data_IF_770383711224
#
_entry.id   IF_770383711224
#
_cell.length_a   1.000
_cell.length_b   1.000
_cell.length_c   1.000
_cell.angle_alpha   90.00
_cell.angle_beta   90.00
_cell.angle_gamma   90.00
#
_symmetry.space_group_name_H-M   'P 1'
#
loop_
_entity.id
_entity.type
_entity.pdbx_description
1 polymer ?
#
# COMPACT_ATOMS: atom_id res chain seq x y z
N UNK A 1 25.63 -6.88 2.42
CA UNK A 1 24.33 -7.09 1.37
C UNK A 1 24.61 -5.40 0.54
N UNK A 2 24.47 -5.71 -0.93
CA UNK A 2 24.66 -4.88 -1.54
C UNK A 2 23.49 -3.85 -1.96
N UNK A 3 23.62 -2.66 -2.66
CA UNK A 3 22.21 -1.51 -2.50
C UNK A 3 21.36 -1.89 -3.64
N UNK A 4 22.18 -2.49 -4.67
CA UNK A 4 21.08 -3.23 -5.49
C UNK A 4 20.32 -4.25 -4.95
N UNK A 5 20.84 -5.29 -4.56
CA UNK A 5 20.04 -6.52 -3.90
C UNK A 5 19.01 -5.88 -2.59
N UNK A 6 19.31 -4.92 -1.98
CA UNK A 6 18.29 -4.25 -1.30
C UNK A 6 17.27 -3.66 -2.31
N UNK A 7 17.29 -2.76 -3.04
CA UNK A 7 16.43 -2.19 -3.83
C UNK A 7 16.15 -3.72 -4.88
N UNK A 8 16.01 -4.48 -5.06
CA UNK A 8 15.53 -5.87 -6.00
C UNK A 8 14.76 -6.81 -5.08
N UNK A 9 15.08 -7.00 -3.51
CA UNK A 9 14.56 -7.75 -2.75
C UNK A 9 13.72 -7.11 -1.83
N UNK A 10 13.13 -6.09 -1.44
CA UNK A 10 12.81 -5.04 -0.84
C UNK A 10 11.46 -4.85 -0.54
N UNK A 11 10.84 -5.28 -2.12
CA UNK A 11 9.24 -5.13 -2.29
C UNK A 11 9.26 -7.00 -3.17
N UNK A 12 9.21 -7.58 -1.92
CA UNK A 12 8.56 -8.63 -2.62
C UNK A 12 7.33 -8.52 -2.01
N UNK A 13 6.54 -8.73 -1.99
CA UNK A 13 5.57 -8.93 -1.30
C UNK A 13 4.86 -10.86 -0.89
N UNK A 14 3.89 -10.50 0.11
CA UNK A 14 3.70 -12.01 0.13
C UNK A 14 2.67 -12.20 -0.60
N UNK A 15 2.27 -13.98 -1.04
CA UNK A 15 0.96 -13.80 -1.84
C UNK A 15 -0.34 -13.48 -1.01
N UNK A 16 -1.12 -12.63 -1.60
CA UNK A 16 -2.57 -12.56 -1.43
C UNK A 16 -3.31 -13.52 -0.35
N UNK A 17 -3.27 -12.84 1.07
CA UNK A 17 -4.46 -13.42 2.00
C UNK A 17 -5.55 -13.17 2.37
N UNK A 18 -6.51 -14.18 1.65
CA UNK A 18 -7.96 -13.70 1.83
C UNK A 18 -7.99 -13.55 3.61
N UNK A 19 -9.12 -12.05 3.64
CA UNK A 19 -9.47 -11.80 4.70
C UNK A 19 -11.26 -11.61 4.65
N UNK A 20 -12.33 -12.28 5.56
CA UNK A 20 -13.40 -11.66 5.52
C UNK A 20 -13.65 -11.02 6.68
N UNK A 21 -14.60 -9.89 6.20
CA UNK A 21 -14.83 -9.21 7.82
C UNK A 21 -16.30 -8.74 7.50
N UNK A 22 -17.11 -9.89 7.98
CA UNK A 22 -18.86 -9.92 7.70
C UNK A 22 -19.07 -9.09 8.63
N UNK A 23 -18.92 -8.01 9.75
CA UNK A 23 -19.57 -6.82 10.21
C UNK A 23 -18.83 -5.78 9.85
N UNK A 24 -18.38 -5.84 8.46
CA UNK A 24 -17.69 -3.93 7.92
C UNK A 24 -18.42 -3.44 7.68
N UNK A 25 -18.15 -1.94 8.00
CA UNK A 25 -19.05 -0.80 7.44
C UNK A 25 -18.74 -0.28 6.13
N UNK A 26 -17.10 -0.77 5.52
CA UNK A 26 -16.99 -0.04 4.48
C UNK A 26 -18.09 -0.73 3.33
N UNK A 27 -18.54 0.05 2.65
CA UNK A 27 -19.40 -0.27 1.46
C UNK A 27 -18.44 -0.76 0.26
N UNK A 28 -17.50 -0.60 -0.04
CA UNK A 28 -16.73 -1.11 -0.97
C UNK A 28 -16.27 -2.92 -0.73
N UNK A 29 -15.99 -3.18 0.83
CA UNK A 29 -15.91 -4.01 1.09
C UNK A 29 -16.68 -5.34 1.22
N UNK A 30 -17.94 -4.50 1.44
CA UNK A 30 -19.45 -5.27 1.52
C UNK A 30 -19.85 -5.61 0.16
N UNK A 31 -19.92 -4.91 -0.91
CA UNK A 31 -20.30 -5.29 -1.93
C UNK A 31 -19.01 -6.12 -2.45
N UNK A 32 -18.12 -6.60 -2.65
CA UNK A 32 -17.28 -7.62 -2.62
C UNK A 32 -17.52 -8.82 -1.87
N UNK A 33 -18.29 -8.96 -1.32
CA UNK A 33 -18.94 -9.94 -0.69
C UNK A 33 -18.07 -10.37 0.98
N UNK A 34 -18.17 -8.90 1.43
CA UNK A 34 -17.19 -8.79 2.77
C UNK A 34 -15.75 -9.53 2.71
N UNK A 35 -15.44 -9.51 1.36
CA UNK A 35 -13.82 -10.06 0.87
C UNK A 35 -13.22 -8.97 0.60
N UNK A 36 -11.76 -9.09 1.30
CA UNK A 36 -11.29 -8.60 0.64
C UNK A 36 -9.82 -9.24 0.85
N UNK A 37 -8.70 -9.08 -0.63
CA UNK A 37 -7.35 -9.64 -0.42
C UNK A 37 -6.61 -8.77 0.23
N UNK A 38 -5.26 -9.72 0.77
CA UNK A 38 -4.23 -8.64 0.81
C UNK A 38 -2.91 -8.88 1.05
N UNK A 39 -1.92 -7.86 0.63
CA UNK A 39 -0.62 -8.40 0.61
C UNK A 39 -0.04 -7.96 1.36
N UNK A 40 1.18 -8.48 1.55
CA UNK A 40 2.00 -7.87 2.73
C UNK A 40 3.35 -7.60 2.24
N UNK A 41 3.42 -6.40 2.55
CA UNK A 41 4.79 -5.89 1.71
C UNK A 41 5.93 -5.06 3.11
N UNK A 42 7.01 -5.66 2.68
CA UNK A 42 8.01 -5.37 4.01
C UNK A 42 8.68 -4.26 4.13
N UNK A 43 9.30 -3.12 4.97
CA UNK A 43 10.26 -2.07 4.88
C UNK A 43 9.38 -0.52 3.52
N UNK A 44 7.90 -1.19 3.69
CA UNK A 44 7.72 -0.05 2.87
C UNK A 44 6.29 1.11 3.65
N UNK A 45 6.17 0.83 5.06
CA UNK A 45 5.55 1.21 5.56
C UNK A 45 5.47 2.60 6.03
N UNK A 46 4.69 3.32 5.60
CA UNK A 46 4.72 4.68 6.10
C UNK A 46 4.89 5.70 4.54
N UNK A 47 4.72 4.87 3.55
CA UNK A 47 4.49 5.19 2.17
C UNK A 47 3.76 6.07 1.60
N UNK A 48 2.06 5.37 2.33
CA UNK A 48 1.11 6.04 1.89
C UNK A 48 0.23 7.11 2.76
N UNK A 49 1.47 7.27 3.78
CA UNK A 49 0.77 8.65 5.02
C UNK A 49 -0.26 9.55 3.91
N UNK A 50 -1.08 10.10 4.87
CA UNK A 50 -2.02 11.17 4.87
C UNK A 50 -1.67 12.56 4.98
N UNK A 51 -0.60 12.23 6.43
CA UNK A 51 -0.41 13.72 7.01
C UNK A 51 0.88 13.64 6.87
N UNK A 52 1.27 13.58 6.07
CA UNK A 52 2.63 13.96 5.04
C UNK A 52 2.17 14.34 3.45
N UNK A 53 2.11 15.63 2.71
CA UNK A 53 1.51 15.85 1.82
C UNK A 53 2.78 15.36 0.49
N UNK A 54 4.07 14.80 0.93
CA UNK A 54 4.49 13.93 -0.35
C UNK A 54 4.03 13.08 -0.39
N UNK A 55 3.66 11.99 0.70
CA UNK A 55 3.42 10.71 0.35
C UNK A 55 1.51 10.78 0.70
N UNK A 56 0.83 11.84 0.34
CA UNK A 56 -0.30 11.56 0.33
C UNK A 56 -0.59 11.92 -1.00
N UNK A 57 0.51 12.18 -2.21
CA UNK A 57 0.73 12.86 -3.19
C UNK A 57 1.11 11.59 -3.97
N UNK A 58 1.82 11.45 -3.50
CA UNK A 58 2.41 9.62 -4.07
C UNK A 58 1.49 8.94 -3.96
N UNK A 59 1.19 8.49 -3.15
CA UNK A 59 -0.02 7.40 -2.80
C UNK A 59 -1.29 7.34 -3.67
N UNK A 60 -1.78 8.51 -3.95
CA UNK A 60 -2.98 9.35 -4.48
C UNK A 60 -2.69 9.03 -6.08
N UNK A 61 -1.75 9.38 -6.88
CA UNK A 61 -0.98 9.20 -8.22
C UNK A 61 -0.89 8.00 -8.36
N UNK A 62 -0.19 7.01 -7.33
CA UNK A 62 0.04 5.40 -7.70
C UNK A 62 -1.20 4.58 -7.56
N UNK A 63 -2.14 5.55 -6.70
CA UNK A 63 -3.90 5.07 -6.62
C UNK A 63 -4.87 4.83 -7.95
N UNK A 64 -4.65 6.22 -8.43
CA UNK A 64 -5.77 6.52 -10.06
C UNK A 64 -4.62 6.16 -10.62
N UNK A 65 -3.46 5.78 -10.78
CA UNK A 65 -2.72 4.90 -11.83
C UNK A 65 -3.68 3.53 -11.91
N UNK A 66 -3.47 2.94 -10.93
CA UNK A 66 -3.72 1.46 -10.40
C UNK A 66 -5.18 1.81 -11.35
N UNK A 67 -6.03 2.46 -10.69
CA UNK A 67 -7.42 2.40 -10.96
C UNK A 67 -7.55 2.48 -12.41
N UNK A 68 -6.98 3.58 -12.64
CA UNK A 68 -7.05 3.62 -14.50
C UNK A 68 -6.49 2.10 -15.18
N UNK A 69 -5.63 1.62 -15.11
CA UNK A 69 -5.28 1.09 -15.69
C UNK A 69 -5.96 -0.82 -15.71
N UNK A 70 -6.28 -0.61 -14.78
CA UNK A 70 -7.29 -2.04 -14.19
C UNK A 70 -8.26 -1.88 -14.35
N UNK A 71 -9.18 -0.75 -14.62
CA UNK A 71 -10.63 -0.32 -14.65
C UNK A 71 -11.20 -0.73 -13.46
N UNK A 72 -10.84 -0.12 -12.04
CA UNK A 72 -11.21 -0.56 -10.64
C UNK A 72 -11.04 0.76 -10.11
N UNK A 73 -11.26 0.75 -8.78
CA UNK A 73 -11.31 1.66 -8.02
C UNK A 73 -9.88 1.52 -7.26
N UNK A 74 -8.88 1.12 -7.74
CA UNK A 74 -7.51 0.93 -7.06
C UNK A 74 -7.36 -0.23 -5.77
N UNK A 75 -6.94 0.61 -4.65
CA UNK A 75 -6.18 0.17 -3.64
C UNK A 75 -6.47 0.59 -2.40
N UNK A 76 -6.49 0.19 -1.15
CA UNK A 76 -6.63 0.45 -0.19
C UNK A 76 -5.04 0.38 0.76
N UNK A 77 -4.31 0.84 2.00
CA UNK A 77 -3.37 0.45 2.52
C UNK A 77 -3.79 0.89 4.29
N UNK A 78 -2.73 -0.21 4.76
CA UNK A 78 -2.74 0.38 6.59
C UNK A 78 -2.13 1.25 7.06
N UNK A 79 -1.66 2.26 5.83
CA UNK A 79 -1.23 3.73 6.61
C UNK A 79 -2.26 4.66 6.50
N UNK A 80 -3.60 4.20 5.71
CA UNK A 80 -4.72 4.87 5.65
C UNK A 80 -5.47 4.78 6.83
N UNK A 81 -5.06 4.29 8.41
CA UNK A 81 -5.75 4.47 9.61
C UNK A 81 -6.04 5.67 10.26
N UNK A 82 -7.63 5.19 10.28
CA UNK A 82 -8.63 6.62 10.82
C UNK A 82 -7.72 7.90 11.52
N UNK A 83 -6.98 7.28 11.86
CA UNK A 83 -5.72 8.94 12.88
C UNK A 83 -5.75 9.61 12.06
N UNK A 84 -5.60 9.56 10.30
CA UNK A 84 -5.13 10.40 9.60
C UNK A 84 -6.60 10.93 8.69
N UNK A 85 -7.75 10.76 8.86
CA UNK A 85 -8.48 11.78 8.63
C UNK A 85 -9.53 10.89 7.37
N UNK A 86 -9.31 10.05 6.72
CA UNK A 86 -10.00 9.01 5.84
C UNK A 86 -10.20 7.49 5.79
N UNK A 87 -10.44 6.90 6.66
CA UNK A 87 -11.08 5.87 6.71
C UNK A 87 -12.30 5.63 5.62
N UNK A 88 -11.71 4.53 4.62
CA UNK A 88 -12.99 4.08 3.99
C UNK A 88 -14.06 3.02 4.65
N UNK A 89 -14.07 3.53 5.62
CA UNK A 89 -15.25 2.61 6.90
C UNK A 89 -14.87 1.26 7.78
N UNK A 90 -13.29 1.46 7.57
CA UNK A 90 -12.35 0.52 8.85
C UNK A 90 -12.35 0.95 9.59
N UNK A 91 -12.53 0.00 11.26
CA UNK A 91 -12.37 0.69 11.92
C UNK A 91 -11.06 -0.01 12.64
N UNK A 92 -10.90 0.64 13.69
CA UNK A 92 -9.68 0.06 14.53
C UNK A 92 -9.82 -1.15 14.42
N UNK A 93 -10.64 -2.30 15.07
CA UNK A 93 -10.30 -3.82 15.35
C UNK A 93 -10.40 -4.08 13.71
N UNK A 94 -10.74 -3.73 12.76
CA UNK A 94 -10.92 -4.34 11.70
C UNK A 94 -9.18 -4.39 11.14
N UNK A 95 -8.67 -3.67 11.34
CA UNK A 95 -7.17 -2.93 10.76
C UNK A 95 -6.51 -4.25 12.09
N UNK A 96 -6.84 -4.75 13.10
CA UNK A 96 -6.12 -5.49 14.10
C UNK A 96 -6.41 -6.72 13.18
N UNK A 97 -7.57 -7.22 13.00
CA UNK A 97 -7.70 -8.19 12.49
C UNK A 97 -7.25 -8.33 11.06
N UNK A 98 -6.93 -7.60 10.08
CA UNK A 98 -6.42 -7.99 9.24
C UNK A 98 -4.80 -7.75 9.40
N UNK A 99 -3.89 -7.38 10.43
CA UNK A 99 -2.85 -7.52 10.77
C UNK A 99 -2.29 -9.25 11.28
N UNK A 100 -3.62 -9.33 12.19
CA UNK A 100 -3.42 -10.99 13.14
C UNK A 100 -3.63 -11.76 11.69
N UNK A 101 -4.77 -11.59 10.62
CA UNK A 101 -4.85 -12.64 9.90
C UNK A 101 -3.79 -12.58 8.87
N UNK A 102 -2.83 -11.38 8.03
CA UNK A 102 -2.09 -11.64 7.42
C UNK A 102 -0.70 -11.99 7.99
N UNK A 103 -0.64 -12.21 9.19
CA UNK A 103 0.75 -12.35 10.56
C UNK A 103 1.43 -10.77 9.93
N UNK A 104 1.30 -9.69 9.66
CA UNK A 104 1.75 -8.91 9.11
C UNK A 104 1.89 -7.87 10.60
N UNK A 105 3.62 -7.52 10.91
CA UNK A 105 3.69 -6.14 11.64
C UNK A 105 3.41 -4.83 12.06
N UNK A 106 2.94 -4.23 12.53
CA UNK A 106 2.37 -2.73 12.22
C UNK A 106 3.45 -2.20 12.20
N UNK A 107 4.54 -2.35 12.60
CA UNK A 107 6.18 -1.47 12.86
C UNK A 107 6.58 -1.89 11.43
N UNK A 108 6.25 -2.51 10.51
CA UNK A 108 7.54 -2.79 9.63
C UNK A 108 6.98 -3.55 8.22
N UNK A 109 5.35 -3.73 8.22
CA UNK A 109 5.32 -3.84 6.90
C UNK A 109 3.64 -2.93 7.09
N UNK A 110 3.66 -3.12 5.39
CA UNK A 110 2.39 -2.17 4.79
C UNK A 110 1.69 -3.15 4.21
N UNK A 111 0.06 -3.20 4.77
CA UNK A 111 -1.10 -4.21 3.96
C UNK A 111 -1.21 -3.56 3.04
N UNK A 112 -1.46 -3.98 1.87
CA UNK A 112 -1.77 -3.23 0.65
C UNK A 112 -3.24 -4.21 0.70
N UNK A 113 -4.28 -3.66 0.10
CA UNK A 113 -5.97 -4.20 0.57
C UNK A 113 -6.96 -3.90 -0.84
N UNK A 114 -7.59 -5.28 -1.42
CA UNK A 114 -7.46 -5.53 -2.64
C UNK A 114 -9.06 -6.45 -2.41
N UNK A 115 -10.22 -5.27 -2.71
CA UNK A 115 -11.59 -5.44 -2.37
C UNK A 115 -12.08 -5.70 -3.68
N UNK A 116 -11.73 -6.83 -4.68
CA UNK A 116 -12.19 -7.43 -5.78
C UNK A 116 -12.45 -9.05 -5.71
N UNK A 117 -12.80 -9.75 -7.16
CA UNK A 117 -12.66 -11.33 -7.11
C UNK A 117 -11.33 -11.44 -7.88
N UNK A 118 -10.78 -12.62 -6.28
CA UNK A 118 -9.55 -13.69 -6.64
C UNK A 118 -8.42 -12.82 -7.56
N UNK A 119 -9.37 -13.13 -9.07
CA UNK A 119 -8.02 -12.78 -10.19
C UNK A 119 -7.55 -11.47 -10.42
N UNK A 120 -9.23 -10.85 -10.45
CA UNK A 120 -8.33 -9.41 -10.28
C UNK A 120 -7.58 -8.60 -8.85
N UNK A 121 -7.73 -9.21 -7.79
CA UNK A 121 -6.69 -8.28 -7.06
C UNK A 121 -5.23 -9.11 -7.31
N UNK A 122 -5.35 -10.39 -7.82
CA UNK A 122 -3.87 -11.16 -8.43
C UNK A 122 -3.30 -10.41 -9.20
N UNK A 123 -4.33 -10.24 -10.17
CA UNK A 123 -3.42 -8.91 -11.81
C UNK A 123 -3.49 -7.69 -11.25
N UNK A 124 -4.73 -7.08 -9.89
CA UNK A 124 -4.09 -5.42 -9.80
C UNK A 124 -2.57 -5.58 -8.86
N UNK A 125 -2.56 -6.73 -7.90
CA UNK A 125 -1.42 -6.89 -7.14
C UNK A 125 0.20 -6.62 -7.90
N UNK A 126 -0.22 -7.33 -9.21
CA UNK A 126 1.12 -7.86 -10.01
C UNK A 126 1.09 -6.12 -10.90
N UNK A 127 0.39 -5.30 -11.15
CA UNK A 127 0.70 -4.11 -12.05
C UNK A 127 0.74 -3.29 -10.70
N UNK A 128 0.13 -3.13 -9.38
CA UNK A 128 0.63 -2.41 -8.57
C UNK A 128 2.31 -2.62 -7.88
N UNK A 129 2.92 -3.61 -8.24
CA UNK A 129 3.91 -3.87 -7.69
C UNK A 129 4.81 -3.22 -8.63
N UNK A 130 4.19 -3.98 -9.78
CA UNK A 130 5.61 -3.24 -11.12
C UNK A 130 5.17 -1.66 -11.19
N UNK A 131 4.22 -1.06 -11.33
CA UNK A 131 4.71 0.36 -10.80
C UNK A 131 5.29 0.99 -9.32
N UNK A 132 4.63 0.35 -8.27
CA UNK A 132 5.51 0.92 -7.04
C UNK A 132 7.33 0.94 -7.05
N UNK A 133 7.67 -0.41 -7.75
CA UNK A 133 8.99 -0.42 -7.86
C UNK A 133 9.66 0.35 -8.69
N UNK A 134 8.90 1.16 -10.20
CA UNK A 134 9.06 2.29 -10.96
C UNK A 134 9.15 3.13 -10.32
N UNK A 135 8.11 3.16 -9.76
CA UNK A 135 7.55 4.97 -9.41
C UNK A 135 9.02 4.78 -7.56
N UNK A 136 8.95 3.78 -6.84
CA UNK A 136 10.01 4.06 -5.98
C UNK A 136 11.27 4.44 -5.81
N UNK A 137 11.78 3.90 -6.88
CA UNK A 137 13.26 3.65 -7.79
C UNK A 137 13.52 5.50 -8.07
N UNK A 138 12.64 6.11 -8.48
CA UNK A 138 12.08 7.49 -8.97
C UNK A 138 12.64 8.14 -7.60
N UNK A 139 11.80 8.22 -6.56
CA UNK A 139 11.39 8.38 -5.37
C UNK A 139 12.54 8.72 -4.52
N UNK A 140 13.50 7.34 -4.55
CA UNK A 140 14.95 7.38 -3.39
C UNK A 140 15.72 8.43 -4.52
N UNK A 141 15.73 8.62 -6.14
CA UNK A 141 17.05 8.67 -6.48
C UNK A 141 16.88 10.46 -6.20
N UNK A 142 15.42 11.31 -6.68
CA UNK A 142 15.37 12.26 -6.43
C UNK A 142 15.68 12.87 -5.20
N UNK A 143 15.26 12.33 -4.44
CA UNK A 143 15.59 12.32 -2.43
C UNK A 143 16.90 12.44 -2.19
N UNK A 144 17.51 11.35 -2.78
CA UNK A 144 19.11 11.18 -2.45
C UNK A 144 19.95 12.36 -3.37
N UNK A 145 19.66 12.95 -4.82
CA UNK A 145 19.70 13.81 -5.59
C UNK A 145 19.49 15.21 -4.81
N UNK A 146 18.60 15.53 -3.89
CA UNK A 146 17.85 16.78 -3.30
C UNK A 146 19.08 17.00 -1.73
N UNK A 147 19.40 15.45 -1.34
CA UNK A 147 20.16 15.60 0.08
C UNK A 147 21.96 16.44 -0.50
N UNK A 148 22.07 15.80 -1.60
CA UNK A 148 23.33 16.03 -2.28
C UNK A 148 23.22 17.61 -2.23
N UNK A 149 22.19 18.75 -2.88
CA UNK A 149 22.32 19.76 -3.31
C UNK A 149 21.72 20.58 -1.99
N UNK A 150 21.66 20.51 -1.00
CA UNK A 150 21.65 21.29 0.71
C UNK A 150 23.12 21.22 1.06
N UNK A 151 24.67 20.14 0.71
CA UNK A 151 25.41 20.34 1.08
C UNK A 151 26.66 21.65 0.60
N UNK A 152 26.36 22.30 -0.12
CA UNK A 152 26.61 23.31 -0.80
C UNK A 152 26.22 24.32 -1.14
N UNK A 153 25.85 25.19 0.16
CA UNK A 153 26.04 26.52 0.25
C UNK A 153 26.19 27.01 1.94
N UNK A 154 27.89 27.35 1.33
CA UNK A 154 28.54 28.38 2.72
C UNK A 154 29.60 29.04 1.33
#
# INVERSE_FOLDING_TARGET
MNVRDIVQNAISPSPLFLVELPGTKCRIIRNNGYRVYCGVYPLIDGLFRKDIEETKKFGRKLCDTVAEKMNNHGFFTTDEIPEYGISYGLSEKEYEYIYERTGASRDRHLVVMFAYPEREALETQTFFEELLRKEYLKYRVEDAGAACNDTFQF
#
